data_IF_336350618640
#
_entry.id   IF_336350618640
#
_cell.length_a   1.000
_cell.length_b   1.000
_cell.length_c   1.000
_cell.angle_alpha   90.00
_cell.angle_beta   90.00
_cell.angle_gamma   90.00
#
_symmetry.space_group_name_H-M   'P 1'
#
loop_
_entity.id
_entity.type
_entity.pdbx_description
1 polymer ?
#
# COMPACT_ATOMS: atom_id res chain seq x y z
N UNK A 1 15.96 -10.51 -21.80
CA UNK A 1 16.67 -12.01 -22.41
C UNK A 1 16.78 -12.35 -24.32
N UNK A 2 17.91 -11.51 -24.75
CA UNK A 2 18.02 -11.49 -26.10
C UNK A 2 18.82 -12.80 -26.72
N UNK A 3 18.95 -13.78 -26.99
CA UNK A 3 19.43 -14.57 -27.38
C UNK A 3 20.51 -13.97 -28.43
N UNK A 4 21.74 -14.08 -28.03
CA UNK A 4 22.71 -14.03 -28.93
C UNK A 4 22.79 -14.83 -30.08
N UNK A 5 22.59 -15.79 -30.97
CA UNK A 5 22.65 -16.76 -31.76
C UNK A 5 23.99 -16.76 -32.73
N UNK A 6 24.88 -17.68 -31.61
CA UNK A 6 26.28 -17.32 -32.33
C UNK A 6 25.94 -18.57 -33.79
N UNK A 7 25.99 -17.71 -35.22
CA UNK A 7 25.99 -18.41 -36.18
C UNK A 7 27.48 -18.55 -36.64
N UNK A 8 28.01 -19.97 -36.44
CA UNK A 8 29.27 -20.29 -37.25
C UNK A 8 28.82 -20.71 -38.71
N UNK A 9 29.49 -19.20 -39.54
CA UNK A 9 29.50 -19.50 -40.51
C UNK A 9 31.19 -20.39 -40.88
N UNK A 10 30.80 -21.67 -40.86
CA UNK A 10 31.91 -22.91 -41.57
C UNK A 10 32.13 -21.92 -42.92
N UNK A 11 33.16 -21.04 -43.02
CA UNK A 11 33.74 -21.01 -44.68
C UNK A 11 34.89 -22.08 -45.67
N UNK A 12 33.71 -22.82 -46.07
CA UNK A 12 34.53 -23.70 -46.95
C UNK A 12 35.49 -22.89 -48.01
N UNK A 13 36.68 -22.64 -47.53
CA UNK A 13 37.82 -22.36 -48.35
C UNK A 13 38.05 -23.29 -49.44
N UNK A 14 37.51 -23.25 -50.51
CA UNK A 14 38.41 -24.63 -51.55
C UNK A 14 39.90 -24.42 -51.39
N UNK A 15 40.76 -25.59 -50.89
CA UNK A 15 41.34 -25.91 -51.16
C UNK A 15 42.37 -25.70 -52.86
N UNK A 16 42.87 -24.57 -53.12
CA UNK A 16 43.39 -24.37 -53.70
C UNK A 16 45.44 -25.14 -53.06
N UNK A 17 45.67 -25.87 -54.53
CA UNK A 17 46.92 -26.01 -53.54
C UNK A 17 47.80 -24.97 -53.65
N UNK A 18 48.60 -24.39 -52.59
CA UNK A 18 49.74 -23.21 -52.28
C UNK A 18 50.61 -23.66 -52.89
N UNK A 19 51.17 -23.21 -53.50
CA UNK A 19 52.41 -23.59 -54.56
C UNK A 19 53.35 -23.07 -53.24
N UNK A 20 54.32 -24.37 -52.64
CA UNK A 20 55.26 -24.16 -51.55
C UNK A 20 55.80 -23.26 -51.90
N UNK A 21 56.42 -21.73 -50.80
CA UNK A 21 57.07 -20.76 -51.38
C UNK A 21 58.76 -21.17 -50.85
N UNK A 22 59.42 -21.22 -52.20
CA UNK A 22 60.59 -22.12 -51.76
C UNK A 22 61.52 -20.72 -50.73
N UNK A 23 60.99 -20.15 -50.95
CA UNK A 23 61.80 -18.37 -49.89
C UNK A 23 60.67 -17.37 -49.90
N UNK A 24 60.06 -17.62 -48.46
CA UNK A 24 59.02 -16.82 -48.23
C UNK A 24 59.54 -15.86 -47.11
N UNK A 25 59.26 -14.50 -47.90
CA UNK A 25 59.35 -13.12 -47.03
C UNK A 25 58.39 -11.93 -46.81
N UNK A 26 57.35 -12.78 -46.86
CA UNK A 26 55.93 -12.36 -46.18
C UNK A 26 56.03 -12.06 -44.57
N UNK A 27 55.22 -11.58 -44.43
CA UNK A 27 55.08 -11.78 -43.10
C UNK A 27 53.97 -12.04 -42.70
N UNK A 28 53.30 -12.54 -41.94
CA UNK A 28 52.09 -13.64 -41.69
C UNK A 28 51.28 -12.05 -40.95
N UNK A 29 49.75 -12.26 -41.33
CA UNK A 29 48.66 -11.13 -40.69
C UNK A 29 47.86 -11.32 -40.26
N UNK A 30 47.17 -10.56 -38.96
CA UNK A 30 45.92 -10.11 -38.40
C UNK A 30 44.96 -10.12 -39.16
N UNK A 31 44.36 -11.21 -39.11
CA UNK A 31 42.58 -10.87 -39.54
C UNK A 31 41.37 -9.89 -38.83
N UNK A 32 40.77 -8.86 -38.97
CA UNK A 32 40.03 -8.54 -38.24
C UNK A 32 40.26 -8.08 -37.15
N UNK A 33 41.18 -7.30 -36.43
CA UNK A 33 42.15 -7.60 -35.54
C UNK A 33 41.22 -6.43 -35.46
N UNK A 34 41.01 -6.03 -33.43
CA UNK A 34 40.62 -4.50 -33.22
C UNK A 34 41.78 -4.40 -31.86
N UNK A 35 42.02 -3.29 -32.28
CA UNK A 35 43.27 -2.57 -31.00
C UNK A 35 42.76 -2.72 -29.92
N UNK A 36 41.71 -2.11 -29.45
CA UNK A 36 40.56 -1.77 -28.83
C UNK A 36 39.57 -1.91 -28.40
N UNK A 37 39.32 -2.84 -27.40
CA UNK A 37 38.12 -3.34 -26.95
C UNK A 37 37.20 -3.23 -25.45
N UNK A 38 36.40 -2.94 -25.20
CA UNK A 38 35.30 -3.05 -23.62
C UNK A 38 34.59 -4.18 -23.87
N UNK A 39 34.75 -4.47 -22.12
CA UNK A 39 33.88 -5.92 -22.04
C UNK A 39 33.84 -5.56 -20.35
N UNK A 40 32.46 -5.99 -20.26
CA UNK A 40 31.98 -6.30 -19.07
C UNK A 40 33.18 -6.96 -17.94
N UNK A 41 33.28 -6.62 -16.69
CA UNK A 41 34.25 -7.37 -15.89
C UNK A 41 33.14 -8.78 -15.42
N UNK A 42 32.20 -8.67 -15.39
CA UNK A 42 31.56 -10.59 -15.49
C UNK A 42 31.52 -11.53 -16.44
N UNK A 43 32.21 -11.05 -17.79
CA UNK A 43 33.06 -11.70 -18.96
C UNK A 43 34.02 -12.68 -18.45
N UNK A 44 34.23 -13.55 -18.61
CA UNK A 44 35.45 -14.25 -18.38
C UNK A 44 36.23 -14.42 -20.03
N UNK A 45 37.10 -13.68 -20.01
CA UNK A 45 37.06 -13.51 -21.59
C UNK A 45 38.28 -14.45 -21.95
N UNK A 46 38.67 -15.42 -20.79
CA UNK A 46 40.20 -16.38 -21.36
C UNK A 46 40.89 -15.63 -22.40
N UNK A 47 41.66 -16.49 -22.55
CA UNK A 47 42.45 -16.04 -23.94
C UNK A 47 42.35 -16.29 -25.11
N UNK A 48 41.38 -15.40 -25.88
CA UNK A 48 40.98 -15.36 -27.49
C UNK A 48 42.14 -14.88 -28.41
N UNK A 49 42.79 -16.30 -29.33
CA UNK A 49 43.24 -15.71 -30.17
C UNK A 49 42.95 -15.53 -30.88
N UNK A 50 43.64 -13.98 -31.99
CA UNK A 50 43.23 -13.72 -33.02
C UNK A 50 43.43 -14.34 -34.08
N UNK A 51 43.12 -14.57 -34.97
CA UNK A 51 42.92 -14.92 -36.76
C UNK A 51 43.88 -14.51 -36.87
N UNK A 52 45.15 -15.32 -37.20
CA UNK A 52 46.62 -14.91 -38.60
C UNK A 52 46.36 -15.85 -39.58
N UNK A 53 46.60 -15.17 -40.64
CA UNK A 53 46.30 -16.07 -41.68
C UNK A 53 48.13 -15.85 -42.43
N UNK A 54 48.62 -16.50 -43.04
CA UNK A 54 49.95 -16.29 -44.03
C UNK A 54 49.43 -16.52 -45.56
N UNK A 55 50.17 -15.96 -46.38
CA UNK A 55 50.37 -16.45 -47.86
C UNK A 55 50.63 -17.84 -48.32
N UNK A 56 51.88 -18.13 -47.49
CA UNK A 56 52.87 -19.39 -48.12
C UNK A 56 53.01 -20.24 -46.81
N UNK A 57 52.26 -19.98 -46.29
CA UNK A 57 51.86 -20.63 -44.72
C UNK A 57 51.08 -21.28 -43.92
N UNK A 58 50.98 -22.42 -43.96
CA UNK A 58 49.72 -23.04 -43.60
C UNK A 58 49.55 -22.91 -41.86
N UNK A 59 50.65 -22.62 -41.53
CA UNK A 59 50.75 -22.87 -40.21
C UNK A 59 51.56 -21.41 -39.36
N UNK A 60 50.43 -20.73 -38.90
CA UNK A 60 51.50 -19.92 -37.89
C UNK A 60 50.98 -19.88 -36.86
N UNK A 61 52.55 -19.12 -36.01
CA UNK A 61 53.05 -19.87 -34.75
C UNK A 61 51.87 -18.17 -33.82
N UNK A 62 51.86 -18.54 -32.79
CA UNK A 62 51.31 -17.27 -31.65
C UNK A 62 51.83 -16.73 -30.38
N UNK A 63 52.61 -16.12 -30.46
CA UNK A 63 53.35 -16.02 -28.90
C UNK A 63 52.53 -14.68 -28.19
N UNK A 64 52.56 -14.67 -27.41
CA UNK A 64 51.69 -13.78 -26.62
C UNK A 64 52.16 -13.29 -25.22
N UNK A 65 51.69 -12.30 -24.84
CA UNK A 65 51.95 -11.27 -23.06
C UNK A 65 51.65 -10.26 -23.03
N UNK A 66 51.11 -9.99 -22.03
CA UNK A 66 49.98 -9.23 -20.62
C UNK A 66 50.66 -8.46 -19.72
N UNK A 67 50.17 -6.99 -19.68
CA UNK A 67 50.56 -6.14 -18.78
C UNK A 67 48.91 -5.91 -18.29
N UNK A 68 48.80 -5.53 -16.79
CA UNK A 68 47.02 -5.43 -16.17
C UNK A 68 47.41 -4.13 -15.53
N UNK A 69 46.97 -3.26 -16.16
CA UNK A 69 46.87 -2.07 -15.34
C UNK A 69 45.61 -1.61 -14.41
N UNK A 70 45.70 -0.99 -12.99
CA UNK A 70 44.09 -1.20 -12.81
C UNK A 70 43.84 -0.01 -12.64
N UNK A 71 42.56 -0.09 -12.65
CA UNK A 71 41.10 0.92 -12.81
C UNK A 71 41.08 1.95 -11.91
N UNK A 72 40.18 2.69 -11.60
CA UNK A 72 39.45 3.52 -10.85
C UNK A 72 38.85 3.12 -9.72
N UNK A 73 38.17 1.94 -9.88
CA UNK A 73 37.62 0.87 -9.12
C UNK A 73 38.07 -0.42 -8.99
N UNK A 74 37.25 -1.47 -7.90
CA UNK A 74 38.08 -2.91 -8.42
C UNK A 74 37.05 -3.64 -9.24
N UNK A 75 37.54 -4.43 -9.99
CA UNK A 75 37.04 -5.26 -11.06
C UNK A 75 37.53 -4.26 -12.48
N UNK A 76 37.76 -3.10 -12.38
CA UNK A 76 38.16 -2.13 -13.33
C UNK A 76 39.57 -2.21 -13.77
N UNK A 77 40.04 -2.63 -14.76
CA UNK A 77 41.26 -2.68 -15.28
C UNK A 77 41.59 -2.66 -16.84
N UNK A 78 42.53 -2.20 -17.23
CA UNK A 78 43.11 -2.51 -18.50
C UNK A 78 43.82 -3.50 -18.55
N UNK A 79 43.49 -4.20 -20.05
CA UNK A 79 44.59 -5.17 -20.01
C UNK A 79 45.36 -4.54 -21.24
N UNK A 80 46.68 -4.80 -20.99
CA UNK A 80 47.52 -4.13 -22.65
C UNK A 80 47.85 -5.61 -23.29
N UNK A 81 47.76 -6.11 -24.06
CA UNK A 81 48.20 -7.56 -25.04
C UNK A 81 48.65 -7.61 -26.12
N UNK A 82 49.73 -7.87 -25.61
CA UNK A 82 50.69 -7.95 -27.24
C UNK A 82 51.14 -9.56 -27.93
N UNK A 83 50.41 -9.60 -29.14
CA UNK A 83 50.47 -10.61 -29.58
C UNK A 83 51.78 -10.62 -30.97
N UNK A 84 52.51 -11.92 -30.74
CA UNK A 84 53.54 -11.97 -32.06
C UNK A 84 53.23 -13.38 -33.26
N UNK A 85 53.28 -13.06 -34.00
CA UNK A 85 52.89 -13.72 -35.47
C UNK A 85 53.98 -14.67 -35.70
N UNK A 86 54.45 -15.88 -35.77
CA UNK A 86 55.58 -16.44 -36.54
C UNK A 86 55.06 -17.22 -37.75
N UNK A 87 55.98 -17.40 -38.93
CA UNK A 87 55.49 -18.01 -39.78
C UNK A 87 56.59 -19.28 -39.77
N UNK A 88 56.74 -20.31 -40.35
CA UNK A 88 57.62 -21.32 -40.39
C UNK A 88 59.91 -21.00 -40.95
N UNK A 89 59.38 -19.94 -42.24
CA UNK A 89 60.81 -19.12 -42.30
C UNK A 89 61.32 -17.74 -41.34
N UNK A 90 60.45 -17.80 -40.35
CA UNK A 90 60.60 -16.41 -39.43
C UNK A 90 60.50 -14.94 -39.70
N UNK A 91 59.85 -15.34 -40.92
CA UNK A 91 58.74 -13.89 -40.57
C UNK A 91 58.23 -13.34 -39.67
N UNK A 92 57.95 -12.39 -39.03
CA UNK A 92 57.30 -12.22 -37.90
C UNK A 92 55.81 -10.66 -38.13
N UNK A 93 55.18 -10.72 -37.61
CA UNK A 93 54.10 -9.65 -37.12
C UNK A 93 53.68 -9.24 -35.79
N UNK A 94 53.63 -8.08 -35.48
CA UNK A 94 53.16 -7.79 -34.21
C UNK A 94 52.00 -6.65 -34.06
N UNK A 95 50.86 -7.01 -33.43
CA UNK A 95 49.88 -6.21 -32.84
C UNK A 95 49.74 -6.24 -31.06
N UNK A 96 49.28 -5.01 -30.69
CA UNK A 96 49.05 -4.55 -29.49
C UNK A 96 47.33 -4.47 -29.54
N UNK A 97 46.92 -4.78 -28.49
CA UNK A 97 45.27 -4.72 -27.79
C UNK A 97 45.66 -4.18 -26.76
N UNK A 98 44.18 -3.12 -26.30
CA UNK A 98 44.06 -2.93 -25.40
C UNK A 98 42.21 -3.25 -24.97
N UNK A 99 42.26 -3.79 -23.52
CA UNK A 99 40.96 -4.64 -23.42
C UNK A 99 41.16 -3.78 -22.01
N UNK A 100 39.54 -2.69 -22.16
CA UNK A 100 39.28 -1.98 -21.01
C UNK A 100 38.15 -2.87 -20.40
N UNK A 101 38.45 -3.36 -18.94
CA UNK A 101 37.60 -4.06 -18.57
C UNK A 101 36.82 -3.00 -17.34
N UNK A 102 35.21 -3.00 -17.50
CA UNK A 102 34.92 -2.39 -16.80
C UNK A 102 33.49 -2.65 -16.15
N UNK A 103 33.12 -1.70 -15.03
CA UNK A 103 31.84 -1.90 -14.41
C UNK A 103 31.09 -0.76 -14.63
N UNK A 104 29.44 -1.00 -15.80
CA UNK A 104 28.88 -0.09 -15.99
C UNK A 104 27.92 -0.34 -15.46
N UNK A 105 27.49 -1.14 -14.64
CA UNK A 105 26.14 -2.07 -13.48
C UNK A 105 26.00 -1.70 -12.56
N UNK A 106 24.98 -1.48 -12.38
CA UNK A 106 24.24 -1.22 -11.26
C UNK A 106 24.30 -1.90 -10.25
N UNK A 107 23.71 -1.47 -9.16
CA UNK A 107 23.95 -2.73 -8.30
C UNK A 107 22.15 -2.87 -8.15
N UNK A 108 21.56 -4.43 -8.49
CA UNK A 108 20.33 -4.86 -8.80
C UNK A 108 19.51 -5.17 -6.91
N UNK A 109 18.64 -4.50 -6.89
CA UNK A 109 17.80 -4.90 -5.55
C UNK A 109 16.61 -5.21 -6.43
N UNK A 110 16.46 -6.42 -5.52
CA UNK A 110 15.36 -7.31 -5.35
C UNK A 110 13.89 -6.90 -4.66
N UNK A 111 12.55 -6.47 -5.43
CA UNK A 111 11.49 -5.87 -5.55
C UNK A 111 10.81 -6.28 -4.10
N UNK A 112 10.40 -4.74 -3.37
CA UNK A 112 9.54 -5.27 -1.98
C UNK A 112 8.35 -5.27 -2.59
N UNK A 113 7.46 -5.94 -1.29
CA UNK A 113 6.22 -5.77 -1.30
C UNK A 113 5.62 -4.69 -0.59
N UNK A 114 4.31 -3.95 -0.81
CA UNK A 114 4.12 -3.24 -0.07
C UNK A 114 3.02 -4.09 1.05
N UNK A 115 3.30 -3.20 2.22
CA UNK A 115 2.36 -3.69 3.44
C UNK A 115 1.17 -2.99 4.45
N UNK A 116 0.23 -3.16 4.74
CA UNK A 116 -0.83 -2.57 5.25
C UNK A 116 -0.72 -3.28 6.91
N UNK A 117 -0.54 -2.12 7.86
CA UNK A 117 -0.86 -2.62 9.01
C UNK A 117 -1.64 -1.67 9.31
N UNK A 118 -2.14 -2.06 10.72
CA UNK A 118 -2.93 -1.48 11.50
C UNK A 118 -2.48 -0.20 11.92
N UNK A 119 -3.19 0.82 12.58
CA UNK A 119 -2.75 2.11 13.18
C UNK A 119 -1.76 1.94 14.39
N UNK A 120 -1.03 2.41 14.77
CA UNK A 120 -0.27 2.10 16.35
C UNK A 120 0.53 0.63 16.39
N UNK A 121 0.34 0.32 15.08
CA UNK A 121 1.61 -1.07 15.00
C UNK A 121 2.62 -0.53 14.69
N UNK A 122 4.10 -1.27 15.14
CA UNK A 122 5.14 -1.20 14.36
C UNK A 122 5.31 -0.74 13.38
N UNK A 123 5.85 -0.18 12.65
CA UNK A 123 6.30 0.49 11.21
C UNK A 123 7.80 -0.92 11.16
N UNK A 124 7.53 -1.62 10.53
CA UNK A 124 9.16 -2.65 10.35
C UNK A 124 9.45 -3.13 8.99
N UNK A 125 10.48 -1.92 8.38
CA UNK A 125 11.17 -2.11 7.41
C UNK A 125 11.98 -3.57 6.86
N UNK A 126 11.64 -4.19 5.66
CA UNK A 126 11.86 -5.48 5.42
C UNK A 126 13.92 -5.37 5.12
N UNK A 127 14.78 -6.07 5.44
CA UNK A 127 15.82 -5.33 5.07
C UNK A 127 15.81 -6.12 2.90
N UNK A 128 16.89 -5.00 2.91
CA UNK A 128 16.71 -5.13 1.11
C UNK A 128 18.21 -5.91 0.69
N UNK A 129 17.55 -6.89 -0.28
CA UNK A 129 18.20 -8.00 -0.70
C UNK A 129 18.88 -7.13 -1.93
N UNK A 130 20.59 -6.49 -2.16
CA UNK A 130 20.81 -6.31 -2.84
C UNK A 130 22.21 -7.57 -3.74
N UNK A 131 22.54 -7.21 -4.92
CA UNK A 131 23.22 -7.85 -5.51
C UNK A 131 24.29 -7.19 -6.60
N UNK A 132 25.51 -7.22 -6.66
CA UNK A 132 25.80 -6.45 -8.04
C UNK A 132 26.78 -7.63 -8.85
N UNK A 133 27.26 -7.28 -9.94
CA UNK A 133 28.32 -8.50 -10.76
C UNK A 133 29.49 -8.70 -10.68
N UNK A 134 29.78 -7.26 -10.63
CA UNK A 134 31.40 -6.95 -10.09
C UNK A 134 31.72 -6.22 -9.38
N UNK A 135 31.16 -5.67 -8.50
CA UNK A 135 31.92 -4.85 -7.22
C UNK A 135 30.87 -4.97 -5.64
N UNK A 136 31.51 -4.81 -4.74
CA UNK A 136 30.88 -4.27 -3.17
C UNK A 136 30.49 -2.96 -3.40
N UNK A 137 29.00 -2.96 -3.04
CA UNK A 137 28.53 -1.56 -2.86
C UNK A 137 28.01 -0.74 -1.57
N UNK A 138 28.03 0.08 -1.23
CA UNK A 138 27.96 0.86 -0.17
C UNK A 138 26.50 1.16 -0.36
N UNK A 139 25.46 0.82 0.73
CA UNK A 139 23.75 1.02 0.74
C UNK A 139 23.66 1.95 1.92
N UNK A 140 22.72 2.72 1.57
CA UNK A 140 21.95 4.34 2.17
C UNK A 140 20.64 4.03 2.09
N UNK A 141 19.91 4.45 3.00
CA UNK A 141 18.75 4.93 3.60
C UNK A 141 18.16 5.80 3.86
N UNK A 142 16.87 6.53 3.75
CA UNK A 142 16.25 7.62 4.30
C UNK A 142 14.82 7.37 4.41
N UNK A 143 14.21 7.88 5.41
CA UNK A 143 12.70 7.37 5.79
C UNK A 143 11.56 8.81 5.11
N UNK A 144 10.34 8.59 4.41
CA UNK A 144 9.66 9.84 4.02
C UNK A 144 8.45 9.27 4.99
N UNK A 145 7.77 10.16 5.42
CA UNK A 145 6.57 10.02 5.74
C UNK A 145 5.49 10.99 5.21
N UNK A 146 3.95 10.30 4.67
CA UNK A 146 3.20 11.23 4.20
C UNK A 146 1.96 10.88 4.57
N UNK A 147 1.02 11.70 5.28
CA UNK A 147 -0.45 11.43 6.00
C UNK A 147 -1.16 11.95 4.74
N UNK A 148 -1.78 10.86 4.06
CA UNK A 148 -2.73 10.85 3.08
C UNK A 148 -3.57 11.59 3.25
N UNK A 149 -4.25 11.07 5.07
CA UNK A 149 -5.76 11.74 5.08
C UNK A 149 -5.68 11.07 6.54
N UNK A 150 -6.83 11.37 7.57
CA UNK A 150 -6.46 11.43 9.44
C UNK A 150 -6.46 9.92 9.34
N UNK A 151 -7.23 9.43 8.51
CA UNK A 151 -6.98 7.74 8.98
C UNK A 151 -5.55 6.78 8.22
N UNK A 152 -4.81 7.77 7.09
CA UNK A 152 -4.07 6.53 6.21
C UNK A 152 -2.74 7.44 6.67
N UNK A 153 -1.75 6.92 6.50
CA UNK A 153 -0.18 7.59 6.56
C UNK A 153 0.89 6.26 6.31
N UNK A 154 1.35 6.93 5.26
CA UNK A 154 2.64 5.99 4.27
C UNK A 154 3.64 5.90 4.85
N UNK A 155 4.32 4.94 5.26
CA UNK A 155 5.65 5.24 5.73
C UNK A 155 6.64 4.45 4.73
N UNK A 156 7.91 5.31 3.92
CA UNK A 156 7.94 5.01 2.83
C UNK A 156 9.47 5.26 3.21
N UNK A 157 10.32 4.01 3.31
CA UNK A 157 11.67 4.02 2.94
C UNK A 157 12.32 3.43 1.48
N UNK A 158 13.74 4.15 1.39
CA UNK A 158 14.21 4.70 0.11
C UNK A 158 15.58 3.95 0.94
N UNK A 159 16.00 3.08 -0.28
CA UNK A 159 17.24 2.72 -0.27
C UNK A 159 18.04 3.30 -1.74
N UNK A 160 18.95 3.38 -1.81
CA UNK A 160 20.34 3.52 -3.15
C UNK A 160 21.78 2.70 -2.21
N UNK A 161 21.98 1.90 -3.39
CA UNK A 161 22.74 1.24 -3.21
C UNK A 161 23.90 2.12 -4.51
N UNK A 162 25.18 2.35 -3.98
CA UNK A 162 26.26 3.06 -4.98
C UNK A 162 27.40 1.72 -5.00
N UNK A 163 27.90 0.98 -5.92
CA UNK A 163 29.21 0.23 -5.75
C UNK A 163 30.34 1.32 -6.09
N UNK A 164 31.75 0.05 -6.00
CA UNK A 164 32.61 1.40 -5.80
C UNK A 164 33.10 1.61 -7.14
N UNK A 165 32.35 1.52 -8.44
CA UNK A 165 32.87 2.28 -9.52
C UNK A 165 31.90 2.91 -9.97
N UNK A 166 31.03 3.55 -8.61
CA UNK A 166 30.33 4.85 -8.75
C UNK A 166 28.90 4.49 -9.26
N UNK A 167 28.25 3.53 -10.21
CA UNK A 167 26.95 3.05 -10.63
C UNK A 167 25.85 2.83 -9.14
N UNK A 168 24.87 3.59 -9.52
CA UNK A 168 23.75 4.02 -8.45
C UNK A 168 22.67 2.93 -9.27
N UNK A 169 21.76 2.58 -8.00
CA UNK A 169 20.30 2.19 -8.00
C UNK A 169 19.57 2.15 -6.85
N UNK A 170 18.19 2.55 -7.21
CA UNK A 170 17.71 3.27 -5.65
C UNK A 170 15.48 2.20 -6.10
N UNK A 171 15.56 1.64 -4.88
CA UNK A 171 14.63 0.76 -4.31
C UNK A 171 13.81 1.33 -3.38
N UNK A 172 12.36 1.03 -2.68
CA UNK A 172 11.71 1.65 -2.51
C UNK A 172 10.59 0.48 -1.37
N UNK A 173 10.62 0.80 -0.54
CA UNK A 173 8.94 -0.01 0.50
C UNK A 173 8.19 1.00 1.10
N UNK A 174 6.53 0.74 0.73
CA UNK A 174 6.17 1.16 1.11
C UNK A 174 4.96 0.70 2.50
N UNK A 175 4.67 1.18 3.52
CA UNK A 175 4.38 0.46 4.65
C UNK A 175 3.08 1.82 4.88
N UNK A 176 2.04 1.21 4.80
CA UNK A 176 0.77 2.23 4.50
C UNK A 176 -0.25 1.40 5.87
N UNK A 177 -0.02 2.51 7.06
CA UNK A 177 -0.89 2.60 8.35
C UNK A 177 -2.29 2.96 8.09
N UNK A 178 -3.02 2.42 8.22
CA UNK A 178 -4.85 2.28 8.12
C UNK A 178 -5.23 2.10 9.70
N UNK A 179 -6.58 3.03 10.50
CA UNK A 179 -6.87 2.89 11.06
C UNK A 179 -8.40 2.01 10.79
N UNK A 180 -8.62 0.88 11.08
CA UNK A 180 -9.16 -0.20 10.81
C UNK A 180 -10.06 -0.47 11.49
N UNK A 181 -9.75 -0.52 12.78
CA UNK A 181 -10.25 -1.45 14.08
C UNK A 181 -11.58 -0.10 14.79
N UNK A 182 -12.85 -1.00 15.11
CA UNK A 182 -13.94 -0.19 15.34
C UNK A 182 -13.47 0.08 16.98
N UNK A 183 -13.66 1.22 17.58
CA UNK A 183 -13.98 1.77 18.72
C UNK A 183 -14.72 0.63 19.54
N UNK A 184 -14.47 0.53 21.12
CA UNK A 184 -14.87 -0.15 22.15
C UNK A 184 -15.56 0.46 22.76
N UNK A 185 -16.84 0.11 22.97
CA UNK A 185 -17.23 0.35 23.55
C UNK A 185 -17.82 0.06 25.36
N UNK A 186 -17.68 0.09 26.36
CA UNK A 186 -17.51 -0.42 27.71
C UNK A 186 -18.46 0.24 28.78
N UNK A 187 -19.69 -0.66 29.00
CA UNK A 187 -20.36 -0.37 30.22
C UNK A 187 -21.10 -1.02 31.12
N UNK A 188 -21.97 -0.92 31.89
CA UNK A 188 -23.21 -2.12 32.45
C UNK A 188 -23.85 -2.61 31.22
N UNK A 189 -24.69 -3.89 30.88
CA UNK A 189 -25.44 -4.19 30.00
C UNK A 189 -26.48 -3.98 30.91
N UNK A 190 -27.01 -3.87 31.98
CA UNK A 190 -28.27 -3.72 32.96
C UNK A 190 -27.86 -2.17 33.84
N UNK A 191 -28.84 -1.40 33.92
CA UNK A 191 -28.45 -0.05 34.55
C UNK A 191 -30.04 0.05 35.50
N UNK A 192 -29.89 0.27 36.56
CA UNK A 192 -30.83 1.17 37.32
C UNK A 192 -30.86 2.19 37.90
N UNK A 193 -31.24 3.35 37.02
CA UNK A 193 -31.41 4.91 37.69
C UNK A 193 -32.75 5.01 38.35
N UNK A 194 -32.44 6.35 38.86
CA UNK A 194 -33.85 6.42 40.31
C UNK A 194 -34.72 7.55 39.36
N UNK A 195 -34.48 8.40 38.33
CA UNK A 195 -35.31 9.18 37.82
C UNK A 195 -35.28 8.96 35.87
N UNK A 196 -36.30 9.69 35.77
CA UNK A 196 -36.31 10.27 34.06
C UNK A 196 -35.45 11.39 33.91
N UNK A 197 -34.67 12.04 34.53
CA UNK A 197 -33.73 12.62 34.15
C UNK A 197 -32.39 12.38 34.16
N UNK A 198 -32.05 11.05 34.74
CA UNK A 198 -30.83 10.51 34.75
C UNK A 198 -30.70 9.71 33.26
N UNK A 199 -31.90 9.23 32.19
CA UNK A 199 -31.63 8.90 31.39
C UNK A 199 -30.94 9.80 30.60
N UNK A 200 -31.11 10.90 30.57
CA UNK A 200 -30.05 11.97 29.51
C UNK A 200 -28.80 11.63 29.76
N UNK A 201 -27.78 11.27 31.22
CA UNK A 201 -27.24 10.53 30.77
C UNK A 201 -26.28 9.71 30.32
N UNK A 202 -24.56 9.46 30.08
CA UNK A 202 -24.34 8.84 29.15
C UNK A 202 -23.61 7.59 30.52
N UNK A 203 -23.54 6.54 30.69
CA UNK A 203 -23.46 5.22 31.49
C UNK A 203 -22.34 4.30 30.55
N UNK A 204 -21.65 4.84 29.30
CA UNK A 204 -20.51 3.84 29.22
C UNK A 204 -19.53 4.51 28.37
N UNK A 205 -18.36 4.18 28.37
CA UNK A 205 -17.39 4.63 28.40
C UNK A 205 -17.00 4.33 26.86
N UNK A 206 -15.92 4.82 26.14
CA UNK A 206 -15.40 5.12 24.54
C UNK A 206 -14.03 4.69 24.31
N UNK A 207 -13.08 4.07 23.61
CA UNK A 207 -12.23 4.07 23.69
C UNK A 207 -11.84 3.37 21.63
N UNK A 208 -10.75 4.02 21.61
CA UNK A 208 -10.08 3.80 20.18
C UNK A 208 -8.67 4.01 20.31
N UNK A 209 -8.40 2.80 19.57
CA UNK A 209 -6.58 2.62 19.54
C UNK A 209 -5.90 3.99 18.67
N UNK A 210 -6.70 4.63 17.53
CA UNK A 210 -5.98 5.20 16.88
C UNK A 210 -6.58 6.78 16.64
N UNK A 211 -8.08 6.60 16.86
CA UNK A 211 -8.65 7.79 16.48
C UNK A 211 -9.55 8.19 18.11
N UNK A 212 -10.30 9.39 17.36
CA UNK A 212 -11.74 10.08 18.59
C UNK A 212 -12.78 9.24 18.15
N UNK A 213 -13.28 9.23 19.30
CA UNK A 213 -14.80 8.63 19.15
C UNK A 213 -16.06 9.25 19.35
N UNK A 214 -17.08 9.41 18.54
CA UNK A 214 -18.41 10.11 18.86
C UNK A 214 -19.08 8.76 19.30
N UNK A 215 -19.58 9.39 20.02
CA UNK A 215 -20.94 8.16 20.53
C UNK A 215 -22.32 8.85 20.20
N UNK A 216 -22.83 8.52 19.64
CA UNK A 216 -24.70 8.29 20.30
C UNK A 216 -25.42 7.39 20.69
N UNK A 217 -26.71 7.72 20.85
CA UNK A 217 -27.45 6.73 21.44
C UNK A 217 -28.35 7.25 21.03
N UNK A 218 -29.45 5.93 20.99
CA UNK A 218 -31.25 6.23 21.41
C UNK A 218 -32.03 4.92 21.88
N UNK A 219 -32.77 5.88 22.23
CA UNK A 219 -33.70 4.73 23.36
C UNK A 219 -35.18 4.28 22.88
N UNK A 220 -35.39 3.19 23.28
CA UNK A 220 -36.80 2.18 23.23
C UNK A 220 -37.20 1.92 24.26
N UNK A 221 -38.70 2.29 24.17
CA UNK A 221 -39.11 1.78 25.67
C UNK A 221 -39.57 0.15 25.52
N UNK A 222 -39.68 -0.72 26.12
CA UNK A 222 -39.69 -1.98 26.36
C UNK A 222 -41.17 -2.17 26.79
N UNK A 223 -41.59 -1.80 28.27
CA UNK A 223 -42.50 -2.03 28.90
C UNK A 223 -42.16 -1.42 30.22
N UNK A 224 -43.08 -0.62 30.92
CA UNK A 224 -43.16 0.26 31.84
C UNK A 224 -41.98 1.18 32.05
N UNK A 225 -41.24 1.14 32.74
CA UNK A 225 -40.27 2.08 33.40
C UNK A 225 -38.48 1.58 32.57
N UNK A 226 -38.90 0.22 31.47
CA UNK A 226 -37.92 -0.30 31.30
C UNK A 226 -37.68 -0.10 29.99
N UNK A 227 -36.46 0.75 29.77
CA UNK A 227 -35.59 1.31 28.35
C UNK A 227 -34.27 -0.34 27.88
N UNK A 228 -34.65 0.07 26.38
CA UNK A 228 -33.46 -0.54 25.51
C UNK A 228 -32.89 0.57 25.33
N UNK A 229 -31.29 0.98 25.30
CA UNK A 229 -30.54 1.83 25.11
C UNK A 229 -29.39 1.34 23.74
N UNK A 230 -29.57 1.58 22.99
CA UNK A 230 -28.55 1.29 21.88
C UNK A 230 -27.67 2.17 21.64
N UNK A 231 -26.36 2.35 21.92
CA UNK A 231 -25.36 3.09 21.61
C UNK A 231 -24.76 2.80 20.27
N UNK A 232 -24.20 3.97 19.44
CA UNK A 232 -23.17 3.87 18.32
C UNK A 232 -21.82 4.69 18.37
N UNK A 233 -20.88 3.71 19.00
CA UNK A 233 -19.82 4.62 18.51
C UNK A 233 -19.15 4.69 17.51
N UNK A 234 -18.92 5.88 16.60
CA UNK A 234 -17.92 6.05 15.22
C UNK A 234 -16.69 6.44 15.66
N UNK A 235 -15.55 6.19 15.27
CA UNK A 235 -14.72 6.85 14.98
C UNK A 235 -13.98 8.00 13.32
N UNK A 236 -12.98 8.42 13.70
CA UNK A 236 -12.73 9.68 12.78
C UNK A 236 -12.91 9.16 11.34
N UNK A 237 -12.34 7.35 11.17
CA UNK A 237 -12.31 6.52 9.99
C UNK A 237 -13.19 6.09 9.68
N UNK A 238 -14.44 6.57 10.29
CA UNK A 238 -16.22 5.36 9.98
C UNK A 238 -15.95 4.41 10.71
N UNK A 239 -15.13 3.55 11.53
CA UNK A 239 -15.16 2.57 11.63
C UNK A 239 -16.20 2.11 13.10
N UNK A 240 -17.12 1.35 13.09
CA UNK A 240 -18.36 1.38 14.32
C UNK A 240 -18.33 0.34 15.12
N UNK A 241 -19.05 0.53 16.41
CA UNK A 241 -19.18 -0.41 17.07
C UNK A 241 -20.94 -0.24 17.58
N UNK A 242 -21.76 -1.27 18.04
CA UNK A 242 -23.06 -0.94 19.08
C UNK A 242 -22.70 -1.33 19.75
N UNK A 243 -23.77 -0.75 21.44
CA UNK A 243 -24.06 -1.78 22.29
C UNK A 243 -24.99 -1.40 22.89
N UNK A 244 -25.72 -2.29 23.39
CA UNK A 244 -27.10 -2.45 23.58
C UNK A 244 -26.90 -2.77 25.74
N UNK A 245 -27.46 -1.32 26.19
CA UNK A 245 -27.86 -1.46 27.70
C UNK A 245 -29.31 -1.65 28.06
N UNK A 246 -29.57 -2.30 28.87
CA UNK A 246 -31.31 -2.10 29.35
C UNK A 246 -30.94 -1.12 30.60
N UNK A 247 -31.85 -0.04 30.63
CA UNK A 247 -32.27 0.78 31.57
C UNK A 247 -33.48 0.62 32.41
N UNK A 248 -33.84 0.60 33.69
CA UNK A 248 -34.61 0.25 34.55
C UNK A 248 -34.77 1.79 35.35
N UNK A 249 -35.89 2.40 35.01
CA UNK A 249 -36.09 3.73 35.88
C UNK A 249 -36.97 3.58 37.25
N UNK A 250 -36.22 3.28 38.62
CA UNK A 250 -37.10 3.22 39.64
C UNK A 250 -37.97 4.05 40.29
N UNK A 251 -38.40 5.26 39.62
CA UNK A 251 -39.18 5.88 39.84
C UNK A 251 -40.38 5.86 38.50
N UNK A 252 -41.66 5.88 38.42
CA UNK A 252 -42.13 6.29 37.49
C UNK A 252 -42.49 7.72 37.00
N UNK A 253 -42.41 7.78 35.50
CA UNK A 253 -42.26 9.32 34.83
C UNK A 253 -43.03 9.86 36.05
N UNK A 254 -42.59 10.40 36.89
CA UNK A 254 -43.34 11.71 37.52
C UNK A 254 -44.74 12.07 37.16
N UNK A 255 -45.79 10.99 37.37
CA UNK A 255 -47.25 11.44 37.01
C UNK A 255 -47.45 13.06 37.89
N UNK A 256 -47.02 14.39 36.99
CA UNK A 256 -47.68 15.30 37.30
C UNK A 256 -49.30 14.44 37.92
N UNK A 257 -49.88 14.59 38.95
CA UNK A 257 -51.30 13.84 38.94
C UNK A 257 -51.60 14.42 37.96
N UNK A 258 -52.32 13.08 36.99
CA UNK A 258 -53.00 13.37 36.30
C UNK A 258 -54.74 13.26 37.01
N UNK A 259 -54.66 14.20 36.53
CA UNK A 259 -56.26 14.57 36.68
C UNK A 259 -56.54 13.50 35.70
N UNK A 260 -57.44 12.34 36.21
CA UNK A 260 -57.88 11.41 35.16
C UNK A 260 -58.42 11.99 33.95
N UNK A 261 -58.46 12.52 33.66
CA UNK A 261 -59.25 13.35 32.78
C UNK A 261 -58.83 14.56 31.54
N UNK A 262 -57.25 14.83 31.86
CA UNK A 262 -56.43 15.20 30.81
C UNK A 262 -55.95 13.62 29.65
N UNK A 263 -56.28 14.48 28.47
CA UNK A 263 -55.65 14.13 27.00
C UNK A 263 -54.50 14.95 26.97
N UNK A 264 -53.51 14.02 26.05
CA UNK A 264 -52.36 14.47 25.52
C UNK A 264 -52.64 14.78 23.94
N UNK A 265 -52.16 16.34 23.62
CA UNK A 265 -52.28 16.50 22.34
C UNK A 265 -50.82 17.09 21.92
N UNK A 266 -50.65 16.70 20.56
CA UNK A 266 -49.35 17.52 20.34
C UNK A 266 -50.10 18.87 19.31
N UNK A 267 -50.00 19.72 20.35
CA UNK A 267 -50.35 21.30 19.69
C UNK A 267 -49.25 22.19 18.55
N UNK A 268 -49.67 22.42 17.63
CA UNK A 268 -48.85 22.95 17.01
C UNK A 268 -49.12 24.69 17.12
N UNK A 269 -47.70 24.99 17.35
CA UNK A 269 -48.08 26.74 17.27
C UNK A 269 -48.18 27.66 16.10
N UNK A 270 -48.31 28.63 16.21
CA UNK A 270 -48.29 29.60 15.19
C UNK A 270 -46.96 29.92 14.45
N UNK A 271 -46.01 29.22 14.65
CA UNK A 271 -44.44 29.97 14.40
C UNK A 271 -44.18 28.35 13.36
N UNK A 272 -45.17 27.38 13.71
CA UNK A 272 -45.12 25.71 12.72
C UNK A 272 -43.74 24.46 13.89
N UNK A 273 -43.41 24.92 15.44
CA UNK A 273 -43.13 24.25 16.10
C UNK A 273 -44.30 23.49 16.51
N UNK A 274 -44.10 22.45 16.78
CA UNK A 274 -44.79 21.42 18.03
C UNK A 274 -44.38 21.05 19.49
N UNK A 275 -45.46 21.21 20.25
CA UNK A 275 -45.31 20.56 21.49
C UNK A 275 -46.28 19.86 22.18
N UNK A 276 -45.86 19.47 23.12
CA UNK A 276 -47.29 18.32 23.24
C UNK A 276 -47.49 18.86 24.54
N UNK A 277 -48.90 19.24 24.70
CA UNK A 277 -49.83 19.86 26.28
C UNK A 277 -50.87 18.68 25.99
N UNK A 278 -51.12 19.01 27.63
CA UNK A 278 -52.21 18.07 28.73
C UNK A 278 -53.44 18.81 28.49
N UNK A 279 -54.20 18.62 28.35
CA UNK A 279 -55.77 18.99 27.81
C UNK A 279 -56.93 18.49 28.39
N UNK A 280 -58.26 19.37 29.43
CA UNK A 280 -58.98 18.36 29.38
C UNK A 280 -59.63 17.88 28.07
N UNK A 281 -60.44 16.30 28.69
CA UNK A 281 -61.08 15.81 27.62
C UNK A 281 -61.83 16.44 26.64
N UNK A 282 -62.75 17.56 27.69
CA UNK A 282 -63.70 18.18 26.65
C UNK A 282 -63.30 19.65 25.52
N UNK A 283 -61.72 19.85 25.74
CA UNK A 283 -61.14 20.72 25.00
C UNK A 283 -60.39 20.07 23.97
N UNK A 284 -60.18 18.62 23.95
CA UNK A 284 -59.78 17.84 22.60
C UNK A 284 -59.91 18.09 21.54
N UNK A 285 -61.61 18.24 21.25
CA UNK A 285 -62.57 18.71 19.90
C UNK A 285 -61.65 19.63 19.64
N UNK A 286 -61.73 20.76 20.12
CA UNK A 286 -61.36 21.88 19.76
C UNK A 286 -59.89 22.26 19.00
N UNK A 287 -59.17 21.54 19.62
CA UNK A 287 -57.64 21.17 19.40
C UNK A 287 -57.47 20.44 17.74
N UNK A 288 -58.36 19.45 18.03
CA UNK A 288 -58.09 18.99 16.89
C UNK A 288 -58.34 19.75 15.69
N UNK A 289 -59.90 20.67 15.71
CA UNK A 289 -60.51 21.44 14.78
C UNK A 289 -59.41 22.10 14.42
N UNK A 290 -58.40 23.26 15.08
CA UNK A 290 -57.33 23.79 14.92
C UNK A 290 -56.09 23.08 13.98
N UNK A 291 -56.22 21.88 13.68
CA UNK A 291 -54.70 21.17 13.60
C UNK A 291 -54.18 20.33 14.36
N UNK A 292 -54.49 20.55 15.28
CA UNK A 292 -53.93 19.67 16.74
C UNK A 292 -53.63 18.27 16.68
N UNK A 293 -52.85 17.49 16.93
CA UNK A 293 -52.71 15.95 16.52
C UNK A 293 -53.41 15.34 18.42
N UNK A 294 -53.90 13.92 18.21
CA UNK A 294 -54.51 13.32 19.62
C UNK A 294 -53.18 12.67 19.61
N UNK A 295 -52.51 13.08 20.93
CA UNK A 295 -51.11 12.08 21.51
C UNK A 295 -49.69 13.09 21.88
N UNK A 296 -49.29 12.74 22.07
CA UNK A 296 -47.45 13.22 22.59
C UNK A 296 -47.20 13.44 21.24
N UNK A 297 -46.85 14.33 20.92
CA UNK A 297 -45.94 14.98 19.91
C UNK A 297 -44.43 14.32 19.34
N UNK A 298 -43.87 13.24 20.31
CA UNK A 298 -42.92 12.20 19.87
C UNK A 298 -43.64 10.99 19.43
N UNK A 299 -44.77 11.29 18.73
CA UNK A 299 -45.52 10.06 17.83
C UNK A 299 -45.31 10.32 16.30
N UNK A 300 -44.93 12.00 16.31
CA UNK A 300 -45.37 12.39 14.81
C UNK A 300 -43.99 11.86 13.66
N UNK A 301 -44.32 11.45 12.80
CA UNK A 301 -43.17 10.74 11.81
C UNK A 301 -42.78 11.86 11.62
N UNK A 302 -41.45 12.39 11.15
CA UNK A 302 -40.95 13.05 10.66
C UNK A 302 -40.59 12.30 8.87
N UNK A 303 -40.90 12.65 8.05
CA UNK A 303 -40.72 12.42 7.14
C UNK A 303 -39.44 12.43 6.56
N UNK A 304 -38.51 11.20 7.15
CA UNK A 304 -37.27 10.81 6.93
C UNK A 304 -36.62 10.87 5.45
N UNK A 305 -37.93 11.06 4.29
CA UNK A 305 -37.66 11.04 2.83
C UNK A 305 -36.85 12.32 2.17
N UNK A 306 -37.11 13.78 3.27
CA UNK A 306 -36.53 14.71 2.76
C UNK A 306 -35.19 15.03 3.49
N UNK A 307 -34.86 14.19 5.05
CA UNK A 307 -33.42 14.66 5.57
C UNK A 307 -32.58 13.28 5.01
N UNK A 308 -32.54 12.69 4.38
CA UNK A 308 -31.51 11.24 4.30
C UNK A 308 -31.69 10.89 2.64
N UNK A 309 -32.09 11.63 1.29
CA UNK A 309 -32.59 11.63 -0.12
C UNK A 309 -31.87 9.93 -0.61
N UNK A 310 -30.31 9.48 0.15
CA UNK A 310 -29.32 8.93 -0.36
C UNK A 310 -28.47 7.80 0.70
N UNK A 311 -29.34 7.43 1.54
CA UNK A 311 -28.82 6.43 2.59
C UNK A 311 -29.93 4.96 2.21
N UNK A 312 -28.55 4.00 1.89
CA UNK A 312 -28.75 2.73 2.03
C UNK A 312 -29.84 1.96 3.23
N UNK A 313 -30.15 2.99 3.82
CA UNK A 313 -31.13 2.37 5.14
C UNK A 313 -32.58 2.96 4.51
N UNK A 314 -33.15 1.53 4.85
CA UNK A 314 -34.51 1.32 4.77
C UNK A 314 -35.52 1.25 5.99
N UNK A 315 -36.38 1.88 6.47
CA UNK A 315 -37.03 2.15 7.38
C UNK A 315 -38.31 0.83 7.24
N UNK A 316 -37.90 -0.54 8.57
CA UNK A 316 -39.14 -1.46 8.49
C UNK A 316 -40.03 -1.06 9.59
N UNK A 317 -41.08 -0.69 9.27
CA UNK A 317 -42.24 -0.36 10.19
C UNK A 317 -42.60 -2.03 10.72
N UNK A 318 -42.32 -2.61 11.95
CA UNK A 318 -43.08 -3.87 12.51
C UNK A 318 -44.11 -3.55 13.12
N UNK A 319 -45.71 -3.81 13.27
CA UNK A 319 -46.94 -3.79 13.59
C UNK A 319 -46.88 -4.94 14.57
N UNK A 320 -46.45 -4.74 16.07
CA UNK A 320 -47.43 -5.43 16.87
C UNK A 320 -48.42 -5.59 17.07
N UNK A 321 -49.24 -6.61 18.13
CA UNK A 321 -50.43 -6.18 18.10
C UNK A 321 -51.36 -5.15 18.30
N UNK A 322 -50.22 -3.91 19.13
CA UNK A 322 -50.65 -3.14 19.94
C UNK A 322 -49.82 -2.14 19.84
N UNK A 323 -49.07 -1.81 19.35
CA UNK A 323 -47.88 -0.79 19.14
C UNK A 323 -46.64 -1.38 17.97
N UNK A 324 -46.34 0.25 17.26
CA UNK A 324 -45.74 -0.07 16.07
C UNK A 324 -44.14 0.59 16.29
N UNK A 325 -43.48 -0.38 16.06
CA UNK A 325 -42.15 -0.44 16.24
C UNK A 325 -41.37 0.18 15.33
N UNK A 326 -40.47 0.74 15.57
CA UNK A 326 -39.43 1.22 14.23
C UNK A 326 -37.94 0.36 14.24
N UNK A 327 -37.72 -0.48 13.18
CA UNK A 327 -36.41 -0.62 13.33
C UNK A 327 -35.71 -0.59 12.19
N UNK A 328 -34.05 0.27 12.03
CA UNK A 328 -33.80 0.43 10.97
C UNK A 328 -32.75 -0.68 10.32
N UNK A 329 -32.76 -1.01 9.25
CA UNK A 329 -32.24 -2.53 8.80
C UNK A 329 -31.41 -1.82 7.64
N UNK A 330 -30.22 -2.19 7.81
CA UNK A 330 -29.04 -2.00 6.69
C UNK A 330 -29.85 -2.95 5.54
N UNK A 331 -30.11 -2.18 3.99
CA UNK A 331 -29.72 -3.24 3.25
C UNK A 331 -28.32 -3.58 2.64
N UNK A 332 -27.89 -4.88 2.45
CA UNK A 332 -26.69 -5.21 2.08
C UNK A 332 -26.34 -4.66 0.66
#
# INVERSE_FOLDING_TARGET
MKNITLTLFALFISLTSFSQCENDSINPYFVNFEPEITVSCDIDLGVIFPVVLDECDDSVEIAWYQEITSGICENNYDIFRVYRAFDNFGNQSVESQIIHIVDETSPLFIPFNSITVECGDTIVFDNPQVTDNCSDFVLMSYDIISQIDSCTTNYIRVWEATDFCGNTSMSSQTITSIDMTPPSIMGPIYLEVNSMSELDSIFVNTSDNCSQVSLTYYDTEVSGNSYIRMYTATDNCGNYSTFEQIIHVNSPPDEEEEDDNRVAICHREGNGSYHTIYVNQNAVQAHLNHGDYLGPCTEMIMDWNQILPNSDLQMMIIKGKDKKFMKFVRVR
#
